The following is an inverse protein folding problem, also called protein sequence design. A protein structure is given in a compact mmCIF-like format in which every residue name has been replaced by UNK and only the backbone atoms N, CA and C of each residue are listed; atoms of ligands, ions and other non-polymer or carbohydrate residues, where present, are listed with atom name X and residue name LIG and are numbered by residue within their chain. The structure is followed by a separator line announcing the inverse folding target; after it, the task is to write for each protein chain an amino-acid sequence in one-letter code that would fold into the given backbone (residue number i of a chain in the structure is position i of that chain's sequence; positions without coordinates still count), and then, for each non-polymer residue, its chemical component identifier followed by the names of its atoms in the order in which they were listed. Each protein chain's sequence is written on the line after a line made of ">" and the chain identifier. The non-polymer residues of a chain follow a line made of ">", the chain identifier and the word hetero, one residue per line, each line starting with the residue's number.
data_IF_500041141365
#
_entry.id   IF_500041141365
#
_cell.length_a   1.000
_cell.length_b   1.000
_cell.length_c   1.000
_cell.angle_alpha   90.00
_cell.angle_beta   90.00
_cell.angle_gamma   90.00
#
_symmetry.space_group_name_H-M   'P 1'
#
loop_
_entity.id
_entity.type
_entity.pdbx_description
1 polymer ?
#
# COMPACT_ATOMS: atom_id res chain seq x y z
N UNK A 1 17.66 -4.67 4.77
CA UNK A 1 17.01 -5.68 3.89
C UNK A 1 15.64 -5.46 3.21
N UNK A 2 15.82 -6.15 1.78
CA UNK A 2 13.99 -5.28 1.12
C UNK A 2 13.02 -6.53 1.86
N UNK A 3 11.59 -6.15 1.51
CA UNK A 3 10.59 -6.69 2.59
C UNK A 3 9.59 -6.65 1.37
N UNK A 4 8.96 -7.53 1.35
CA UNK A 4 7.76 -7.73 0.38
C UNK A 4 6.53 -7.75 1.71
N UNK A 5 5.55 -6.65 1.29
CA UNK A 5 4.19 -6.38 2.16
C UNK A 5 2.78 -6.48 1.05
N UNK A 6 1.86 -7.63 1.66
CA UNK A 6 0.70 -7.73 0.82
C UNK A 6 -0.05 -7.01 2.12
N UNK A 7 -1.21 -5.99 1.72
CA UNK A 7 -2.20 -5.33 2.29
C UNK A 7 -3.74 -5.59 1.44
N UNK A 8 -4.04 -6.11 2.24
CA UNK A 8 -5.90 -6.57 2.00
C UNK A 8 -6.68 -5.45 2.69
N UNK A 9 -7.22 -4.54 2.41
CA UNK A 9 -8.09 -3.87 2.53
C UNK A 9 -10.00 -4.03 2.53
N UNK A 10 -10.50 -4.91 3.13
CA UNK A 10 -12.00 -5.07 3.18
C UNK A 10 -12.57 -4.20 2.88
N UNK A 11 -13.58 -4.53 1.80
CA UNK A 11 -14.60 -3.52 1.90
C UNK A 11 -14.12 -2.30 0.97
N UNK A 12 -13.47 -2.09 0.38
CA UNK A 12 -12.78 -0.85 -0.04
C UNK A 12 -13.15 -1.16 -2.06
N UNK A 13 -13.48 -0.29 -2.56
CA UNK A 13 -13.96 -0.67 -3.93
C UNK A 13 -12.82 0.67 -4.58
N UNK A 14 -12.48 0.21 -5.79
CA UNK A 14 -11.73 1.06 -6.98
C UNK A 14 -11.56 2.46 -6.72
N UNK A 15 -13.31 3.20 -6.21
CA UNK A 15 -13.04 4.46 -6.40
C UNK A 15 -13.05 4.93 -4.89
N UNK A 16 -13.01 4.14 -3.94
CA UNK A 16 -12.15 4.86 -2.84
C UNK A 16 -10.98 4.75 -2.88
N UNK A 17 -10.42 3.20 -3.43
CA UNK A 17 -8.94 3.12 -3.12
C UNK A 17 -8.08 4.30 -4.18
N UNK A 18 -8.67 4.70 -4.89
CA UNK A 18 -8.46 5.80 -6.24
C UNK A 18 -8.82 7.14 -5.87
N UNK A 19 -9.47 7.53 -4.60
CA UNK A 19 -9.76 8.24 -3.59
C UNK A 19 -8.55 8.93 -2.87
N UNK A 20 -8.53 8.06 -1.81
CA UNK A 20 -7.22 7.46 -1.00
C UNK A 20 -5.74 7.95 -1.56
N UNK A 21 -5.54 7.18 -2.67
CA UNK A 21 -4.28 7.19 -3.61
C UNK A 21 -4.12 8.91 -4.05
N UNK A 22 -5.05 9.26 -4.39
CA UNK A 22 -4.73 11.22 -5.13
C UNK A 22 -3.95 11.26 -3.45
N UNK A 23 -4.59 11.28 -2.70
CA UNK A 23 -4.19 11.83 -1.43
C UNK A 23 -2.95 11.36 -1.04
N UNK A 24 -2.49 10.68 -1.07
CA UNK A 24 -1.07 9.57 -0.84
C UNK A 24 -0.27 9.65 -1.67
N UNK A 25 -0.26 10.03 -2.75
CA UNK A 25 1.05 9.88 -4.21
C UNK A 25 0.13 10.84 -5.12
N UNK A 26 0.09 12.16 -5.07
CA UNK A 26 -0.99 12.71 -6.17
C UNK A 26 -0.18 12.97 -7.27
N UNK A 27 1.17 13.14 -7.40
CA UNK A 27 2.25 13.13 -8.20
C UNK A 27 2.63 11.68 -9.19
N UNK A 28 2.18 10.82 -8.00
CA UNK A 28 2.73 9.55 -8.83
C UNK A 28 4.00 8.69 -9.22
N UNK A 29 4.78 9.89 -7.74
CA UNK A 29 6.21 9.56 -7.84
C UNK A 29 6.41 8.63 -7.04
N UNK A 30 7.59 7.99 -7.43
CA UNK A 30 8.43 6.84 -6.88
C UNK A 30 8.71 7.31 -4.95
N UNK A 31 7.55 6.73 -3.76
CA UNK A 31 8.33 7.13 -2.74
C UNK A 31 9.68 6.42 -2.32
N UNK A 32 10.55 7.17 -1.47
CA UNK A 32 11.57 6.70 -1.16
C UNK A 32 11.87 5.21 -0.62
N UNK A 33 12.76 4.22 -1.44
CA UNK A 33 12.87 2.84 -1.02
C UNK A 33 11.50 1.89 -1.67
N UNK A 34 10.64 2.53 -2.24
CA UNK A 34 9.89 1.39 -2.91
C UNK A 34 10.41 1.01 -4.17
N UNK A 35 10.61 -0.46 -3.77
CA UNK A 35 10.78 -1.17 -5.61
C UNK A 35 9.73 -1.64 -6.30
N UNK A 36 8.21 -1.60 -5.56
CA UNK A 36 7.75 -2.27 -6.88
C UNK A 36 5.80 -1.58 -6.10
N UNK A 37 5.15 -1.85 -6.49
CA UNK A 37 3.45 -1.49 -6.44
C UNK A 37 2.28 -2.08 -6.47
N UNK A 38 2.10 -2.67 -6.88
CA UNK A 38 0.57 -3.26 -7.67
C UNK A 38 -0.23 -3.18 -6.68
N UNK A 39 -1.70 -2.65 -7.31
CA UNK A 39 -2.76 -3.18 -6.56
C UNK A 39 -3.72 -3.68 -7.37
N UNK A 40 -5.14 -4.06 -7.05
CA UNK A 40 -6.11 -4.16 -7.72
C UNK A 40 -7.55 -5.17 -6.87
N UNK A 41 -8.47 -5.40 -7.66
CA UNK A 41 -9.39 -5.68 -6.35
C UNK A 41 -9.43 -7.38 -6.21
N UNK A 42 -9.93 -7.73 -5.02
CA UNK A 42 -9.68 -9.22 -4.72
C UNK A 42 -11.14 -9.22 -4.12
N UNK A 43 -11.56 -10.77 -3.83
CA UNK A 43 -12.49 -10.83 -3.37
C UNK A 43 -12.72 -10.74 -1.65
N UNK A 44 -13.97 -9.48 -1.87
CA UNK A 44 -14.67 -8.65 -0.29
C UNK A 44 -13.65 -7.43 -0.06
N UNK A 45 -13.17 -7.06 -0.93
CA UNK A 45 -12.03 -5.40 -0.76
C UNK A 45 -11.00 -5.54 -2.21
N UNK A 46 -10.16 -4.95 -1.67
CA UNK A 46 -9.07 -4.01 -2.29
C UNK A 46 -7.48 -5.12 -1.97
N UNK A 47 -7.09 -5.02 -2.68
CA UNK A 47 -5.37 -6.02 -2.28
C UNK A 47 -4.22 -4.67 -3.26
N UNK A 48 -3.43 -4.83 -2.24
CA UNK A 48 -2.31 -4.29 -2.27
C UNK A 48 -0.72 -5.25 -2.21
N UNK A 49 0.02 -4.69 -3.47
CA UNK A 49 1.21 -5.68 -2.46
C UNK A 49 2.58 -5.02 -3.28
N UNK A 50 3.21 -4.39 -2.37
CA UNK A 50 4.45 -3.65 -2.00
C UNK A 50 5.91 -4.32 -2.20
N UNK A 51 7.01 -3.80 -2.90
CA UNK A 51 8.22 -4.02 -2.36
C UNK A 51 9.09 -2.87 -1.99
N UNK A 52 10.03 -2.97 -0.73
CA UNK A 52 10.95 -1.94 -0.71
C UNK A 52 11.97 -2.25 -0.04
N UNK A 53 13.15 -1.05 -0.66
CA UNK A 53 13.98 -1.65 0.19
C UNK A 53 14.04 -1.51 1.91
N UNK A 54 13.49 -1.59 2.36
CA UNK A 54 13.59 -1.44 4.36
C UNK A 54 12.47 -0.97 4.88
N UNK A 55 12.55 -1.89 5.73
CA UNK A 55 11.13 -1.46 6.73
C UNK A 55 10.88 -0.23 7.31
N UNK A 56 12.06 0.10 7.76
CA UNK A 56 12.28 1.60 7.73
C UNK A 56 11.89 2.94 6.68
N UNK A 57 11.54 2.75 5.23
CA UNK A 57 11.18 3.31 4.17
C UNK A 57 9.88 3.13 4.08
N UNK A 58 9.34 1.48 4.40
CA UNK A 58 7.71 1.73 4.38
C UNK A 58 7.34 2.06 6.02
N UNK A 59 7.95 2.47 6.95
CA UNK A 59 7.08 2.89 7.97
C UNK A 59 6.85 4.22 7.60
N UNK A 60 7.77 5.17 7.25
CA UNK A 60 7.84 6.26 6.71
C UNK A 60 6.80 6.78 6.04
N UNK A 61 6.19 5.85 4.59
CA UNK A 61 5.03 5.64 3.77
C UNK A 61 3.95 5.85 4.68
N UNK A 62 3.98 4.59 5.67
CA UNK A 62 2.77 4.56 6.51
C UNK A 62 2.11 5.77 6.99
N UNK A 63 2.84 6.72 7.18
CA UNK A 63 2.00 8.12 7.76
C UNK A 63 1.44 8.78 7.13
N UNK A 64 2.10 8.79 5.64
CA UNK A 64 1.35 9.38 4.09
C UNK A 64 0.15 8.73 3.66
N UNK A 65 0.00 7.43 4.18
CA UNK A 65 -1.36 6.61 3.31
C UNK A 65 -2.22 6.72 4.95
N UNK A 66 -1.90 6.80 6.37
CA UNK A 66 -3.08 6.93 7.26
C UNK A 66 -3.82 9.08 6.84
N UNK A 67 -2.42 9.58 6.94
CA UNK A 67 -2.96 11.15 6.28
C UNK A 67 -4.02 10.99 5.28
N UNK A 68 -3.05 10.26 4.18
CA UNK A 68 -4.20 10.17 2.65
C UNK A 68 -5.59 9.23 2.93
N UNK A 69 -5.85 8.61 3.95
CA UNK A 69 -6.81 8.02 3.64
C UNK A 69 -8.04 8.80 5.06
N UNK A 70 -7.39 9.48 5.61
CA UNK A 70 -8.45 10.53 6.56
C UNK A 70 -8.81 11.73 5.45
N UNK A 71 -7.62 12.09 4.96
CA UNK A 71 -8.12 13.29 3.98
C UNK A 71 -9.03 12.96 2.73
N UNK A 72 -9.23 11.66 2.59
CA UNK A 72 -10.21 10.64 1.31
C UNK A 72 -11.36 10.94 2.15
N UNK A 73 -12.04 10.48 3.37
CA UNK A 73 -12.87 10.60 4.02
C UNK A 73 -13.19 9.00 3.83
N UNK A 74 -12.32 8.47 3.18
CA UNK A 74 -12.94 6.78 2.85
C UNK A 74 -13.07 6.42 4.28
N UNK A 75 -14.43 5.12 3.91
CA UNK A 75 -14.35 4.41 5.82
C UNK A 75 -13.56 3.19 5.30
N UNK A 76 -13.12 2.36 6.34
CA UNK A 76 -12.36 1.27 6.49
C UNK A 76 -13.30 0.61 7.12
N UNK A 77 -13.76 -0.83 6.89
CA UNK A 77 -14.09 -1.59 7.69
C UNK A 77 -13.99 -2.56 8.59
N UNK A 78 -12.45 -1.75 9.19
CA UNK A 78 -11.71 -2.35 9.51
C UNK A 78 -10.41 -2.24 9.52
N UNK A 79 -9.37 -2.63 10.65
CA UNK A 79 -7.46 -2.34 9.82
C UNK A 79 -7.58 -3.14 9.07
N UNK A 80 -6.62 -2.73 8.21
CA UNK A 80 -6.08 -3.15 6.92
C UNK A 80 -4.94 -4.68 7.40
N UNK A 81 -5.33 -5.79 6.58
CA UNK A 81 -4.89 -6.68 6.90
C UNK A 81 -3.03 -6.54 6.31
N UNK A 82 -2.06 -6.68 7.04
CA UNK A 82 -0.70 -6.75 6.44
C UNK A 82 -0.08 -7.89 6.94
N UNK A 83 0.77 -8.47 6.26
CA UNK A 83 1.49 -9.73 6.38
C UNK A 83 2.96 -8.79 5.41
N UNK A 84 3.84 -9.42 6.11
CA UNK A 84 5.49 -8.96 5.62
C UNK A 84 5.95 -9.99 5.08
N UNK A 85 7.13 -10.13 4.73
CA UNK A 85 8.46 -11.25 4.78
C UNK A 85 9.55 -10.39 4.49
N UNK A 86 10.76 -10.89 4.84
CA UNK A 86 11.68 -10.59 4.44
C UNK A 86 12.07 -10.64 3.23
N UNK A 87 12.78 -10.36 1.91
CA UNK A 87 13.07 -10.58 0.35
C UNK A 87 14.22 -11.66 0.90
N UNK A 88 14.31 -12.96 0.54
CA UNK A 88 15.15 -13.89 0.60
C UNK A 88 15.91 -13.63 -1.17
N UNK A 89 15.29 -13.38 -2.33
CA UNK A 89 15.48 -13.52 -3.50
C UNK A 89 14.69 -12.44 -4.22
N UNK A 90 14.55 -12.27 -5.26
CA UNK A 90 14.06 -11.04 -5.99
C UNK A 90 14.50 -11.22 -7.21
N UNK A 91 13.81 -11.95 -8.17
CA UNK A 91 14.12 -11.93 -9.79
C UNK A 91 13.26 -10.90 -10.32
N UNK A 92 14.05 -10.24 -11.02
CA UNK A 92 13.40 -9.17 -12.20
C UNK A 92 13.07 -9.81 -13.43
N UNK A 93 11.76 -9.36 -14.05
CA UNK A 93 11.68 -10.01 -15.64
C UNK A 93 12.16 -9.29 -16.35
#
# INVERSE_FOLDING_TARGET
>A
MAIGIRIKLAGVTKEQFDAAHAHINPDRSNPQGMLFHASGPIEGGWGVIDFWESRADFDAFQSRIQEGIAASGVQMQGPPDIKEFEVHEMIHA
#
